data_IF_629864443299
#
_entry.id   IF_629864443299
#
_cell.length_a   1.000
_cell.length_b   1.000
_cell.length_c   1.000
_cell.angle_alpha   90.00
_cell.angle_beta   90.00
_cell.angle_gamma   90.00
#
_symmetry.space_group_name_H-M   'P 1'
#
loop_
_entity.id
_entity.type
_entity.pdbx_description
1 polymer ?
2 non-polymer ?
3 non-polymer ?
4 water ?
#
# COMPACT_ATOMS: atom_id res chain seq x y z
N UNK A 1 1.64 -15.03 -18.94
CA UNK A 1 1.45 -13.74 -18.30
C UNK A 1 2.71 -13.26 -17.59
N UNK A 2 2.95 -11.95 -17.59
CA UNK A 2 4.17 -11.40 -17.03
C UNK A 2 3.81 -10.32 -16.00
N UNK A 3 4.21 -10.54 -14.75
CA UNK A 3 3.96 -9.64 -13.62
C UNK A 3 5.23 -8.93 -13.27
N UNK A 4 5.19 -7.61 -13.18
CA UNK A 4 6.26 -6.86 -12.56
C UNK A 4 5.88 -6.49 -11.12
N UNK A 5 6.65 -6.99 -10.15
CA UNK A 5 6.53 -6.57 -8.74
C UNK A 5 7.49 -5.42 -8.42
N UNK A 6 6.96 -4.27 -8.06
CA UNK A 6 7.73 -3.13 -7.60
C UNK A 6 7.75 -3.04 -6.09
N UNK A 7 8.95 -2.99 -5.53
CA UNK A 7 9.16 -3.04 -4.10
C UNK A 7 10.15 -4.11 -3.77
N UNK A 8 10.35 -4.37 -2.48
CA UNK A 8 11.37 -5.33 -2.07
C UNK A 8 10.99 -6.75 -2.47
N UNK A 9 12.00 -7.62 -2.50
CA UNK A 9 11.73 -9.00 -2.89
C UNK A 9 11.07 -9.72 -1.72
N UNK A 10 10.01 -10.49 -1.98
CA UNK A 10 9.32 -11.23 -0.94
C UNK A 10 9.10 -12.64 -1.46
N UNK A 11 9.75 -13.62 -0.83
CA UNK A 11 9.69 -14.98 -1.32
C UNK A 11 8.27 -15.55 -1.32
N UNK A 12 7.49 -15.33 -0.23
CA UNK A 12 6.14 -15.89 -0.23
C UNK A 12 5.36 -15.34 -1.42
N UNK A 13 5.56 -14.05 -1.71
CA UNK A 13 4.80 -13.37 -2.76
C UNK A 13 5.26 -13.83 -4.14
N UNK A 14 6.58 -14.02 -4.33
CA UNK A 14 7.03 -14.59 -5.60
C UNK A 14 6.42 -15.96 -5.82
N UNK A 15 6.51 -16.85 -4.80
CA UNK A 15 5.99 -18.19 -5.01
C UNK A 15 4.50 -18.16 -5.24
N UNK A 16 3.78 -17.29 -4.52
CA UNK A 16 2.36 -17.10 -4.81
C UNK A 16 2.13 -16.63 -6.24
N UNK A 17 2.77 -15.55 -6.66
CA UNK A 17 2.49 -15.09 -8.02
C UNK A 17 2.89 -16.16 -9.05
N UNK A 18 4.00 -16.88 -8.80
CA UNK A 18 4.48 -17.87 -9.78
C UNK A 18 3.62 -19.12 -9.83
N UNK A 19 2.90 -19.48 -8.76
CA UNK A 19 1.98 -20.63 -8.81
C UNK A 19 0.83 -20.42 -9.79
N UNK A 20 0.58 -19.21 -10.25
CA UNK A 20 -0.38 -19.03 -11.33
C UNK A 20 0.24 -19.29 -12.70
N UNK A 21 1.45 -19.84 -12.72
CA UNK A 21 2.21 -20.06 -13.95
C UNK A 21 2.51 -18.74 -14.64
N UNK A 22 2.56 -17.66 -13.87
CA UNK A 22 2.98 -16.38 -14.39
C UNK A 22 4.48 -16.26 -14.18
N UNK A 23 5.12 -15.53 -15.06
CA UNK A 23 6.53 -15.26 -14.83
C UNK A 23 6.60 -13.90 -14.14
N UNK A 24 7.47 -13.82 -13.14
CA UNK A 24 7.46 -12.74 -12.19
C UNK A 24 8.82 -12.11 -12.20
N UNK A 25 8.87 -10.81 -12.45
CA UNK A 25 10.07 -10.02 -12.28
C UNK A 25 9.85 -9.00 -11.19
N UNK A 26 10.92 -8.66 -10.52
CA UNK A 26 10.89 -7.80 -9.36
C UNK A 26 11.89 -6.70 -9.55
N UNK A 27 11.54 -5.49 -9.09
CA UNK A 27 12.43 -4.35 -9.20
C UNK A 27 12.12 -3.41 -8.06
N UNK A 28 13.15 -2.85 -7.43
CA UNK A 28 12.91 -1.95 -6.30
C UNK A 28 13.51 -0.58 -6.47
N UNK A 29 14.19 -0.32 -7.58
CA UNK A 29 14.83 0.98 -7.75
C UNK A 29 13.95 1.89 -8.58
N UNK A 30 14.36 3.16 -8.69
CA UNK A 30 13.63 4.08 -9.56
C UNK A 30 13.59 3.53 -10.99
N UNK A 31 12.43 3.62 -11.64
CA UNK A 31 12.17 2.96 -12.92
C UNK A 31 12.06 3.98 -14.04
N UNK A 32 13.07 4.02 -14.91
CA UNK A 32 13.02 4.91 -16.08
C UNK A 32 11.82 4.58 -16.96
N UNK A 33 11.16 5.63 -17.44
CA UNK A 33 9.92 5.44 -18.19
C UNK A 33 10.12 4.60 -19.43
N UNK A 34 11.31 4.66 -20.05
CA UNK A 34 11.57 3.92 -21.28
C UNK A 34 12.32 2.61 -21.02
N UNK A 35 12.45 2.20 -19.75
CA UNK A 35 13.22 1.02 -19.40
C UNK A 35 12.65 -0.22 -20.07
N UNK A 36 13.54 -1.13 -20.50
CA UNK A 36 13.06 -2.39 -21.07
C UNK A 36 12.52 -3.37 -20.02
N UNK A 37 12.72 -3.10 -18.72
CA UNK A 37 12.05 -3.93 -17.71
C UNK A 37 10.54 -4.01 -17.97
N UNK A 38 9.96 -2.95 -18.52
CA UNK A 38 8.53 -2.94 -18.78
C UNK A 38 8.11 -3.68 -20.04
N UNK A 39 9.05 -3.99 -20.97
CA UNK A 39 8.65 -4.71 -22.18
C UNK A 39 7.85 -5.94 -21.83
N UNK A 40 6.71 -6.11 -22.53
CA UNK A 40 5.87 -7.30 -22.42
C UNK A 40 5.27 -7.51 -21.02
N UNK A 41 5.34 -6.52 -20.14
CA UNK A 41 4.74 -6.66 -18.82
C UNK A 41 3.22 -6.51 -18.92
N UNK A 42 2.48 -7.51 -18.44
CA UNK A 42 1.02 -7.52 -18.44
C UNK A 42 0.39 -6.84 -17.22
N UNK A 43 1.08 -6.82 -16.07
CA UNK A 43 0.51 -6.33 -14.82
C UNK A 43 1.62 -5.86 -13.89
N UNK A 44 1.41 -4.72 -13.23
CA UNK A 44 2.34 -4.17 -12.24
C UNK A 44 1.66 -4.24 -10.87
N UNK A 45 2.34 -4.79 -9.86
CA UNK A 45 1.89 -4.77 -8.46
C UNK A 45 2.95 -4.02 -7.68
N UNK A 46 2.55 -2.93 -7.03
CA UNK A 46 3.48 -2.26 -6.15
C UNK A 46 3.12 -2.57 -4.70
N UNK A 47 4.16 -2.79 -3.88
CA UNK A 47 3.93 -3.07 -2.47
C UNK A 47 5.23 -2.69 -1.73
N UNK A 48 5.19 -1.57 -1.04
CA UNK A 48 6.38 -1.08 -0.40
C UNK A 48 7.38 -0.51 -1.37
N UNK A 49 6.94 -0.15 -2.56
CA UNK A 49 7.82 0.53 -3.52
C UNK A 49 8.15 1.93 -3.01
N UNK A 50 9.43 2.30 -2.99
CA UNK A 50 9.85 3.54 -2.34
C UNK A 50 9.89 4.73 -3.28
N UNK A 51 9.49 4.56 -4.53
CA UNK A 51 9.66 5.58 -5.54
C UNK A 51 8.31 5.85 -6.16
N UNK A 52 8.13 7.06 -6.67
CA UNK A 52 6.94 7.39 -7.44
C UNK A 52 7.06 6.77 -8.84
N UNK A 53 5.99 6.11 -9.29
CA UNK A 53 5.96 5.57 -10.64
C UNK A 53 5.77 6.75 -11.60
N UNK A 54 6.58 6.81 -12.64
CA UNK A 54 6.47 7.91 -13.60
C UNK A 54 5.08 7.94 -14.24
N UNK A 55 4.46 9.12 -14.39
CA UNK A 55 3.08 9.16 -14.92
C UNK A 55 2.89 8.47 -16.25
N UNK A 56 3.90 8.46 -17.13
CA UNK A 56 3.70 7.80 -18.43
C UNK A 56 3.53 6.30 -18.28
N UNK A 57 4.24 5.68 -17.34
CA UNK A 57 3.99 4.27 -17.02
C UNK A 57 2.58 4.10 -16.50
N UNK A 58 2.21 4.95 -15.53
CA UNK A 58 0.88 4.83 -14.93
C UNK A 58 -0.18 4.82 -16.01
N UNK A 59 -0.10 5.80 -16.93
CA UNK A 59 -1.06 5.90 -18.03
C UNK A 59 -1.00 4.67 -18.92
N UNK A 60 0.22 4.23 -19.25
CA UNK A 60 0.38 3.09 -20.14
C UNK A 60 -0.26 1.83 -19.55
N UNK A 61 -0.26 1.70 -18.20
CA UNK A 61 -0.80 0.53 -17.51
C UNK A 61 -2.10 0.81 -16.73
N UNK A 62 -2.92 1.78 -17.18
CA UNK A 62 -4.30 1.89 -16.68
C UNK A 62 -5.01 0.54 -16.62
N UNK A 63 -5.65 0.25 -15.47
CA UNK A 63 -6.30 -1.01 -15.14
C UNK A 63 -5.34 -2.20 -15.18
N UNK A 64 -4.05 -1.95 -15.24
CA UNK A 64 -3.08 -3.03 -15.20
C UNK A 64 -2.00 -2.79 -14.14
N UNK A 65 -2.30 -1.99 -13.12
CA UNK A 65 -1.31 -1.67 -12.09
C UNK A 65 -2.05 -1.46 -10.78
N UNK A 66 -1.71 -2.25 -9.77
CA UNK A 66 -2.37 -2.10 -8.46
C UNK A 66 -1.31 -1.84 -7.43
N UNK A 67 -1.77 -1.31 -6.30
CA UNK A 67 -0.90 -1.00 -5.20
C UNK A 67 -1.52 -1.57 -3.92
N UNK A 68 -0.66 -2.06 -3.01
CA UNK A 68 -1.06 -2.63 -1.71
C UNK A 68 -0.69 -1.58 -0.70
N UNK A 69 -1.69 -0.91 -0.08
CA UNK A 69 -1.42 0.21 0.79
C UNK A 69 -2.02 -0.05 2.18
N UNK A 70 -1.25 0.16 3.25
CA UNK A 70 -1.77 -0.18 4.58
C UNK A 70 -2.47 1.00 5.25
N UNK A 71 -3.40 1.64 4.51
CA UNK A 71 -4.36 2.49 5.16
C UNK A 71 -5.77 2.15 4.63
N UNK A 72 -6.75 2.74 5.28
CA UNK A 72 -8.15 2.62 4.88
C UNK A 72 -8.42 3.87 4.03
N UNK A 73 -8.13 3.77 2.73
CA UNK A 73 -8.31 4.92 1.86
C UNK A 73 -9.79 5.35 1.90
N UNK A 74 -10.06 6.63 1.79
CA UNK A 74 -9.09 7.69 1.48
C UNK A 74 -8.27 8.26 2.62
N UNK A 75 -8.45 7.78 3.86
CA UNK A 75 -7.60 8.27 4.95
C UNK A 75 -6.17 7.78 4.79
N UNK A 76 -5.22 8.65 5.17
CA UNK A 76 -3.79 8.33 5.26
C UNK A 76 -3.24 7.85 3.96
N UNK A 77 -3.55 8.58 2.89
CA UNK A 77 -2.74 8.42 1.71
C UNK A 77 -1.30 8.84 2.03
N UNK A 78 -0.36 8.28 1.28
CA UNK A 78 1.06 8.69 1.41
C UNK A 78 1.80 7.99 2.54
N UNK A 79 2.60 8.73 3.28
CA UNK A 79 3.65 8.17 4.13
C UNK A 79 3.16 7.83 5.54
N UNK A 80 3.78 6.82 6.17
CA UNK A 80 3.54 6.48 7.58
C UNK A 80 2.06 6.33 7.92
N UNK A 81 1.27 5.63 7.10
CA UNK A 81 -0.20 5.65 7.41
C UNK A 81 -0.53 5.14 8.80
N UNK A 82 0.19 4.16 9.33
CA UNK A 82 -0.18 3.57 10.61
C UNK A 82 -0.04 4.59 11.72
N UNK A 83 1.09 5.27 11.77
CA UNK A 83 1.25 6.33 12.77
C UNK A 83 0.16 7.40 12.64
N UNK A 84 -0.06 7.91 11.40
CA UNK A 84 -1.05 8.99 11.22
C UNK A 84 -2.47 8.56 11.58
N UNK A 85 -2.82 7.28 11.34
CA UNK A 85 -4.15 6.82 11.76
C UNK A 85 -4.33 6.96 13.28
N UNK A 86 -3.26 6.91 14.06
CA UNK A 86 -3.45 7.16 15.49
C UNK A 86 -3.32 8.65 15.84
N UNK A 87 -2.35 9.35 15.24
CA UNK A 87 -2.17 10.78 15.52
C UNK A 87 -3.43 11.57 15.17
N UNK A 88 -4.06 11.25 14.05
CA UNK A 88 -5.29 11.92 13.62
C UNK A 88 -6.55 11.13 13.92
N UNK A 89 -6.45 10.04 14.68
CA UNK A 89 -7.60 9.25 15.14
C UNK A 89 -8.54 8.92 13.97
N UNK A 90 -7.98 8.27 12.95
CA UNK A 90 -8.74 8.06 11.70
C UNK A 90 -9.16 6.60 11.55
N UNK A 91 -9.93 6.21 10.52
CA UNK A 91 -10.14 4.80 10.23
C UNK A 91 -8.82 4.08 10.04
N UNK A 92 -8.77 2.81 10.47
CA UNK A 92 -7.57 1.98 10.35
C UNK A 92 -7.84 0.77 9.47
N UNK A 93 -6.90 0.41 8.61
CA UNK A 93 -7.18 -0.70 7.73
C UNK A 93 -6.20 -0.73 6.55
N UNK A 94 -6.53 -1.52 5.54
CA UNK A 94 -5.66 -1.73 4.38
C UNK A 94 -6.53 -1.71 3.13
N UNK A 95 -5.89 -1.38 2.01
CA UNK A 95 -6.61 -1.14 0.74
C UNK A 95 -5.76 -1.67 -0.42
N UNK A 96 -6.39 -2.42 -1.31
CA UNK A 96 -5.83 -2.68 -2.65
C UNK A 96 -6.53 -1.75 -3.62
N UNK A 97 -5.78 -1.00 -4.41
CA UNK A 97 -6.44 -0.05 -5.31
C UNK A 97 -5.65 0.00 -6.60
N UNK A 98 -6.29 0.42 -7.67
CA UNK A 98 -5.55 0.68 -8.90
C UNK A 98 -4.65 1.88 -8.73
N UNK A 99 -3.52 1.85 -9.44
CA UNK A 99 -2.57 2.96 -9.41
C UNK A 99 -3.05 4.06 -10.35
N UNK A 100 -2.92 5.29 -9.89
CA UNK A 100 -3.45 6.51 -10.49
C UNK A 100 -2.29 7.42 -10.81
N UNK A 101 -2.57 8.43 -11.61
CA UNK A 101 -1.79 9.66 -11.50
C UNK A 101 -2.02 10.25 -10.13
N UNK A 102 -0.96 10.69 -9.46
CA UNK A 102 -1.11 11.23 -8.13
C UNK A 102 -1.02 10.18 -7.03
N UNK A 103 -1.05 10.65 -5.79
CA UNK A 103 -0.45 9.94 -4.68
C UNK A 103 -1.52 9.11 -3.95
N UNK A 104 -1.60 7.82 -4.31
CA UNK A 104 -2.54 6.87 -3.68
C UNK A 104 -4.01 7.24 -3.89
N UNK A 105 -4.39 7.81 -5.05
CA UNK A 105 -5.78 8.26 -5.23
C UNK A 105 -6.58 7.45 -6.26
N UNK A 106 -6.07 6.28 -6.71
CA UNK A 106 -6.80 5.47 -7.69
C UNK A 106 -7.93 4.68 -7.07
N UNK A 107 -8.66 3.93 -7.93
CA UNK A 107 -9.90 3.30 -7.55
C UNK A 107 -9.68 2.17 -6.57
N UNK A 108 -10.66 1.98 -5.70
CA UNK A 108 -10.58 1.01 -4.62
C UNK A 108 -11.08 -0.32 -5.13
N UNK A 109 -10.25 -1.35 -5.01
CA UNK A 109 -10.67 -2.69 -5.38
C UNK A 109 -11.32 -3.41 -4.22
N UNK A 110 -10.69 -3.42 -3.05
CA UNK A 110 -11.26 -4.00 -1.83
C UNK A 110 -10.52 -3.36 -0.67
N UNK A 111 -11.19 -3.22 0.50
CA UNK A 111 -10.48 -2.74 1.70
C UNK A 111 -10.94 -3.56 2.89
N UNK A 112 -10.24 -3.44 3.99
CA UNK A 112 -10.57 -4.19 5.19
C UNK A 112 -10.20 -3.33 6.38
N UNK A 113 -11.12 -3.23 7.34
CA UNK A 113 -10.84 -2.50 8.56
C UNK A 113 -10.00 -3.35 9.50
N UNK A 114 -9.07 -2.73 10.23
CA UNK A 114 -8.20 -3.47 11.13
C UNK A 114 -8.36 -2.91 12.52
N UNK A 115 -8.64 -3.78 13.47
CA UNK A 115 -8.86 -3.23 14.82
C UNK A 115 -7.53 -3.13 15.58
N UNK A 116 -7.54 -2.38 16.68
CA UNK A 116 -6.39 -2.30 17.58
C UNK A 116 -6.90 -2.51 19.00
N UNK A 117 -5.97 -2.76 19.93
CA UNK A 117 -6.29 -3.18 21.30
C UNK A 117 -5.50 -2.29 22.26
N UNK A 118 -5.90 -2.30 23.54
CA UNK A 118 -5.45 -1.25 24.46
C UNK A 118 -3.94 -1.26 24.72
N UNK A 119 -3.28 -2.42 24.62
CA UNK A 119 -1.84 -2.58 24.84
C UNK A 119 -1.01 -2.45 23.57
N UNK A 120 -1.65 -2.25 22.42
CA UNK A 120 -0.92 -2.23 21.15
C UNK A 120 0.12 -1.12 21.11
N UNK A 121 1.20 -1.38 20.37
CA UNK A 121 2.22 -0.41 20.03
C UNK A 121 2.19 -0.15 18.53
N UNK A 122 3.03 0.80 18.09
CA UNK A 122 3.19 1.03 16.64
C UNK A 122 3.64 -0.24 15.95
N UNK A 123 4.49 -1.02 16.63
CA UNK A 123 5.00 -2.25 16.05
C UNK A 123 3.87 -3.26 15.87
N UNK A 124 3.08 -3.51 16.92
CA UNK A 124 2.10 -4.58 16.80
C UNK A 124 0.94 -4.15 15.87
N UNK A 125 0.62 -2.84 15.78
CA UNK A 125 -0.42 -2.47 14.81
C UNK A 125 0.10 -2.55 13.38
N UNK A 126 1.36 -2.16 13.17
CA UNK A 126 1.93 -2.27 11.82
C UNK A 126 1.98 -3.73 11.35
N UNK A 127 2.41 -4.65 12.24
CA UNK A 127 2.49 -6.05 11.81
C UNK A 127 1.11 -6.61 11.52
N UNK A 128 0.12 -6.19 12.28
CA UNK A 128 -1.24 -6.62 12.01
C UNK A 128 -1.73 -6.10 10.65
N UNK A 129 -1.47 -4.83 10.34
CA UNK A 129 -1.82 -4.31 9.00
C UNK A 129 -1.15 -5.12 7.90
N UNK A 130 0.12 -5.43 8.09
CA UNK A 130 0.88 -6.19 7.11
C UNK A 130 0.28 -7.58 6.91
N UNK A 131 -0.09 -8.27 8.01
CA UNK A 131 -0.68 -9.59 7.80
C UNK A 131 -2.01 -9.49 7.07
N UNK A 132 -2.78 -8.46 7.40
CA UNK A 132 -4.09 -8.28 6.85
C UNK A 132 -4.01 -8.04 5.34
N UNK A 133 -3.19 -7.10 4.94
CA UNK A 133 -3.12 -6.80 3.49
C UNK A 133 -2.57 -7.99 2.70
N UNK A 134 -1.62 -8.72 3.29
CA UNK A 134 -1.06 -9.83 2.51
C UNK A 134 -2.11 -10.94 2.33
N UNK A 135 -2.90 -11.23 3.37
CA UNK A 135 -3.99 -12.21 3.24
C UNK A 135 -5.05 -11.70 2.28
N UNK A 136 -5.40 -10.43 2.39
CA UNK A 136 -6.41 -9.85 1.52
C UNK A 136 -5.97 -9.96 0.07
N UNK A 137 -4.68 -9.70 -0.19
CA UNK A 137 -4.21 -9.81 -1.57
C UNK A 137 -4.29 -11.25 -2.08
N UNK A 138 -3.93 -12.24 -1.22
CA UNK A 138 -4.05 -13.62 -1.69
C UNK A 138 -5.51 -13.96 -1.97
N UNK A 139 -6.46 -13.41 -1.20
CA UNK A 139 -7.86 -13.70 -1.48
C UNK A 139 -8.33 -13.13 -2.80
N UNK A 140 -7.84 -11.95 -3.17
CA UNK A 140 -8.44 -11.24 -4.29
C UNK A 140 -7.60 -11.27 -5.56
N UNK A 141 -6.31 -11.56 -5.49
CA UNK A 141 -5.51 -11.61 -6.72
C UNK A 141 -6.05 -12.53 -7.81
N UNK A 142 -6.56 -13.74 -7.53
CA UNK A 142 -7.10 -14.55 -8.64
C UNK A 142 -8.16 -13.82 -9.42
N UNK A 143 -8.90 -12.95 -8.77
CA UNK A 143 -9.94 -12.25 -9.48
C UNK A 143 -9.36 -11.05 -10.20
N UNK A 144 -8.45 -10.34 -9.52
CA UNK A 144 -7.81 -9.16 -10.13
C UNK A 144 -7.08 -9.57 -11.41
N UNK A 145 -6.39 -10.70 -11.37
CA UNK A 145 -5.55 -11.04 -12.52
C UNK A 145 -6.36 -11.48 -13.73
N UNK A 146 -7.59 -11.96 -13.53
CA UNK A 146 -8.47 -12.36 -14.63
C UNK A 146 -9.45 -11.28 -15.00
N UNK A 147 -9.14 -10.02 -14.69
CA UNK A 147 -10.07 -8.92 -14.90
C UNK A 147 -11.49 -9.19 -14.42
N UNK A 148 -11.65 -10.08 -13.42
CA UNK A 148 -13.00 -10.44 -12.96
C UNK A 148 -13.64 -9.37 -12.08
N UNK A 149 -12.84 -8.48 -11.47
CA UNK A 149 -13.35 -7.41 -10.63
C UNK A 149 -12.78 -6.10 -11.11
N UNK A 150 -13.38 -4.99 -10.69
CA UNK A 150 -12.86 -3.67 -11.01
C UNK A 150 -13.18 -2.71 -9.86
N UNK A 151 -12.67 -1.46 -9.97
CA UNK A 151 -12.62 -0.57 -8.83
C UNK A 151 -13.85 0.32 -8.74
N UNK A 152 -14.07 0.90 -7.56
CA UNK A 152 -15.06 1.97 -7.45
C UNK A 152 -14.23 3.22 -7.22
N UNK A 153 -14.73 4.39 -7.59
CA UNK A 153 -13.88 5.57 -7.52
C UNK A 153 -13.57 5.89 -6.07
N UNK A 154 -12.35 6.26 -5.85
CA UNK A 154 -11.95 6.56 -4.50
C UNK A 154 -12.51 7.90 -4.12
N UNK A 155 -13.21 8.00 -2.99
CA UNK A 155 -13.75 9.28 -2.55
C UNK A 155 -12.67 10.32 -2.31
N UNK A 156 -12.92 11.53 -2.79
CA UNK A 156 -12.07 12.66 -2.39
C UNK A 156 -12.27 12.89 -0.90
N UNK A 157 -11.21 13.34 -0.24
CA UNK A 157 -11.29 13.58 1.18
C UNK A 157 -10.30 12.71 1.90
N UNK A 158 -10.67 12.26 3.10
CA UNK A 158 -9.63 11.47 3.80
C UNK A 158 -8.48 12.38 4.20
N UNK A 159 -7.23 11.93 4.01
CA UNK A 159 -6.05 12.71 4.41
C UNK A 159 -4.83 12.23 3.63
N UNK A 160 -3.77 13.02 3.69
CA UNK A 160 -2.58 12.64 2.94
C UNK A 160 -1.38 13.13 3.74
N UNK A 161 -0.28 12.37 3.79
CA UNK A 161 0.89 12.87 4.51
C UNK A 161 2.17 12.55 3.78
N UNK A 162 3.15 13.42 3.97
CA UNK A 162 4.50 13.26 3.45
C UNK A 162 5.36 12.71 4.59
N UNK A 163 6.49 12.07 4.21
CA UNK A 163 7.40 11.52 5.22
C UNK A 163 7.78 12.53 6.27
N UNK A 164 7.93 13.80 5.89
CA UNK A 164 8.42 14.79 6.84
C UNK A 164 7.37 15.29 7.82
N UNK A 165 6.09 15.00 7.60
CA UNK A 165 5.09 15.64 8.45
C UNK A 165 5.18 15.15 9.87
N UNK A 166 5.75 13.97 10.10
CA UNK A 166 5.81 13.39 11.44
C UNK A 166 6.89 14.02 12.31
N UNK A 167 7.81 14.77 11.71
CA UNK A 167 8.95 15.31 12.46
C UNK A 167 8.55 15.98 13.77
N UNK A 168 7.49 16.78 13.77
CA UNK A 168 7.13 17.47 15.01
C UNK A 168 6.45 16.58 16.03
N UNK A 169 6.17 15.32 15.70
CA UNK A 169 5.58 14.42 16.68
C UNK A 169 6.56 13.35 17.16
N UNK A 170 7.77 13.33 16.60
CA UNK A 170 8.74 12.30 16.98
C UNK A 170 9.01 12.26 18.48
N UNK A 171 8.89 13.41 19.16
CA UNK A 171 9.14 13.45 20.60
C UNK A 171 8.16 12.56 21.38
N UNK A 172 6.96 12.34 20.85
CA UNK A 172 6.00 11.46 21.50
C UNK A 172 6.42 10.02 21.46
N UNK A 173 7.23 9.64 20.50
CA UNK A 173 7.61 8.23 20.26
C UNK A 173 8.79 7.85 21.14
N UNK A 174 8.51 7.80 22.45
CA UNK A 174 9.62 7.61 23.38
C UNK A 174 10.22 6.21 23.29
N UNK A 175 9.49 5.24 22.72
CA UNK A 175 10.07 3.92 22.54
C UNK A 175 10.19 3.52 21.08
N UNK A 176 10.22 4.49 20.16
CA UNK A 176 10.27 4.15 18.75
C UNK A 176 9.06 3.28 18.38
N UNK A 177 9.33 2.18 17.69
CA UNK A 177 8.30 1.19 17.32
C UNK A 177 7.51 0.67 18.52
N UNK A 178 8.10 0.65 19.70
CA UNK A 178 7.44 0.09 20.84
C UNK A 178 6.66 1.12 21.64
N UNK A 179 6.39 2.27 21.06
CA UNK A 179 5.53 3.23 21.72
C UNK A 179 4.09 2.73 21.76
N UNK A 180 3.47 2.66 22.91
CA UNK A 180 2.06 2.37 22.95
C UNK A 180 1.29 3.41 22.15
N UNK A 181 0.30 2.93 21.38
CA UNK A 181 -0.46 3.87 20.57
C UNK A 181 -1.42 4.69 21.39
N UNK A 182 -1.83 4.20 22.56
CA UNK A 182 -2.82 4.96 23.33
C UNK A 182 -2.33 6.37 23.61
N UNK A 183 -1.01 6.52 23.86
CA UNK A 183 -0.36 7.81 24.07
C UNK A 183 -0.46 8.73 22.86
N UNK A 184 -0.64 8.17 21.68
CA UNK A 184 -0.54 8.96 20.47
C UNK A 184 -1.89 9.42 19.94
N UNK A 185 -2.99 8.82 20.41
CA UNK A 185 -4.29 9.02 19.77
C UNK A 185 -4.68 10.49 19.86
N UNK A 186 -4.96 11.10 18.71
CA UNK A 186 -5.42 12.47 18.69
C UNK A 186 -4.36 13.54 18.91
N UNK A 187 -3.08 13.18 19.01
CA UNK A 187 -2.08 14.21 19.31
C UNK A 187 -1.88 15.19 18.16
N UNK A 188 -2.29 14.87 16.95
CA UNK A 188 -2.28 15.86 15.89
C UNK A 188 -3.64 16.53 15.71
N UNK A 189 -4.60 16.24 16.60
CA UNK A 189 -6.03 16.59 16.54
C UNK A 189 -6.78 15.77 15.46
X LIG B 1 9.82 5.94 14.32
X LIG B 1 9.55 4.54 14.56
X LIG B 1 8.85 3.87 13.38
X LIG B 1 7.75 4.69 12.91
X LIG B 1 7.80 6.15 12.96
X LIG B 1 9.28 6.56 13.16
X LIG B 1 6.42 4.06 12.71
X LIG B 1 5.98 4.18 11.25
X LIG B 1 4.42 3.52 11.08
X LIG B 1 4.47 2.34 10.21
X LIG B 1 3.89 3.21 12.36
X LIG B 1 3.64 4.50 10.41
X LIG C 1 9.95 -13.52 2.96
X LIG C 1 10.59 -14.19 4.10
X LIG C 1 10.99 -13.20 1.96
X LIG C 1 8.96 -14.48 2.43
X LIG C 1 9.24 -12.30 3.41
#
# INVERSE_FOLDING_TARGET
>A
GKILLLGPERKWLRDFLESFEDEVTQYQDKLDKKSAILNNVDFIISYGYRYIIHPDIVERFKQRAINLHISYLPWNKGADPNLWSFLEDSPKGVTIHYIDSGLDTGEIIVQREVTYYENDTLRTTYERLTQTIEKLFMEYWPLIRLGKIRGIPQPKGGSYHKLKDKEKYLYLLTDGWDTPVQKLIGKAQNNE
>B hetero
1 MES O1 C2 C3 N4 C5 C6 C7 C8 S O1S O2S O3S
>C hetero
1 SO4 S O1 O2 O3 O4
#
